data_IF_812539235050
#
_entry.id   IF_812539235050
#
_cell.length_a   1.000
_cell.length_b   1.000
_cell.length_c   1.000
_cell.angle_alpha   90.00
_cell.angle_beta   90.00
_cell.angle_gamma   90.00
#
_symmetry.space_group_name_H-M   'P 1'
#
loop_
_entity.id
_entity.type
_entity.pdbx_description
1 polymer ?
#
# COMPACT_ATOMS: atom_id res chain seq x y z
N UNK A 1 -3.89 -15.51 14.47
CA UNK A 1 -3.49 -14.12 13.43
C UNK A 1 -4.40 -13.90 13.09
N UNK A 2 -4.69 -12.82 12.86
CA UNK A 2 -5.70 -11.86 12.08
C UNK A 2 -4.87 -11.61 10.79
N UNK A 3 -5.72 -12.14 9.50
CA UNK A 3 -4.71 -12.25 8.17
C UNK A 3 -5.77 -10.35 7.45
N UNK A 4 -4.93 -9.60 7.21
CA UNK A 4 -5.69 -8.25 6.55
C UNK A 4 -6.03 -8.86 5.06
N UNK A 5 -6.69 -8.24 4.65
CA UNK A 5 -7.28 -8.86 3.12
C UNK A 5 -7.74 -7.02 2.79
N UNK A 6 -7.76 -7.11 1.18
CA UNK A 6 -7.80 -6.21 0.48
C UNK A 6 -9.15 -5.29 0.24
N UNK A 7 -10.08 -5.44 1.15
CA UNK A 7 -11.60 -5.40 1.55
C UNK A 7 -11.46 -4.86 3.26
N UNK A 8 -10.10 -5.12 3.73
CA UNK A 8 -10.31 -4.38 5.62
C UNK A 8 -9.80 -2.90 5.16
N UNK A 9 -9.26 -2.72 3.61
CA UNK A 9 -8.76 -1.27 3.31
C UNK A 9 -9.93 -0.41 3.11
N UNK A 10 -9.67 0.54 3.43
CA UNK A 10 -10.79 1.95 3.51
C UNK A 10 -9.99 2.68 2.16
N UNK A 11 -10.55 3.11 1.20
CA UNK A 11 -10.37 3.84 -0.25
C UNK A 11 -10.66 4.86 0.48
N UNK A 12 -9.87 5.90 0.39
CA UNK A 12 -10.42 7.46 0.67
C UNK A 12 -9.92 8.09 -0.17
N UNK A 13 -9.53 8.05 -1.77
CA UNK A 13 -9.82 8.78 -2.69
C UNK A 13 -8.84 8.28 -3.89
N UNK A 14 -8.91 8.74 -4.71
CA UNK A 14 -7.41 8.94 -5.56
C UNK A 14 -6.80 10.89 -5.45
N UNK A 15 -5.79 11.46 -5.92
CA UNK A 15 -5.37 12.86 -5.43
C UNK A 15 -4.36 12.67 -6.42
N UNK A 16 -4.41 13.34 -8.17
CA UNK A 16 -3.38 13.66 -8.93
C UNK A 16 -3.29 12.17 -9.10
N UNK A 17 -3.66 11.02 -9.60
CA UNK A 17 -3.35 9.84 -10.17
C UNK A 17 -2.94 9.20 -8.82
N UNK A 18 -2.50 9.65 -7.75
CA UNK A 18 -1.73 8.51 -6.17
C UNK A 18 -3.46 8.32 -5.59
N UNK A 19 -3.86 7.04 -5.67
CA UNK A 19 -4.49 6.56 -4.71
C UNK A 19 -4.55 6.28 -3.27
N UNK A 20 -4.66 6.93 -2.16
CA UNK A 20 -5.13 6.97 -0.98
C UNK A 20 -5.98 5.89 -0.32
N UNK A 21 -5.36 4.97 0.47
CA UNK A 21 -6.06 4.45 1.15
C UNK A 21 -5.77 4.13 2.98
N UNK A 22 -6.93 4.02 3.86
CA UNK A 22 -6.53 4.30 5.22
C UNK A 22 -6.50 2.90 5.53
N UNK A 23 -6.31 2.45 6.68
CA UNK A 23 -6.60 1.36 7.59
C UNK A 23 -5.93 1.56 9.13
N UNK A 24 -7.79 0.80 9.43
CA UNK A 24 -7.84 1.05 11.03
C UNK A 24 -7.28 0.16 11.58
N UNK A 25 -6.19 -0.76 11.62
CA UNK A 25 -4.75 -1.10 12.26
C UNK A 25 -3.42 -0.70 11.56
N UNK A 26 -3.79 0.28 10.29
CA UNK A 26 -2.73 1.01 9.94
C UNK A 26 -2.35 2.30 10.91
N UNK A 27 -1.00 2.85 10.93
CA UNK A 27 -1.07 4.17 11.86
C UNK A 27 -1.41 5.20 10.81
N UNK A 28 -0.64 4.92 9.68
CA UNK A 28 -1.09 6.18 8.71
C UNK A 28 -1.25 5.39 7.18
N UNK A 29 -1.73 6.05 6.46
CA UNK A 29 -1.91 6.22 5.18
C UNK A 29 -1.49 5.45 4.49
N UNK A 30 -2.03 5.12 3.16
CA UNK A 30 -0.98 4.36 2.14
C UNK A 30 -1.22 5.23 1.26
N UNK A 31 -0.32 5.43 0.42
CA UNK A 31 -0.48 6.17 -1.18
C UNK A 31 0.40 5.25 -2.32
N UNK A 32 -0.90 5.19 -3.00
CA UNK A 32 -0.55 4.00 -4.44
C UNK A 32 -0.43 4.90 -5.54
N UNK A 33 0.72 5.14 -6.41
CA UNK A 33 0.68 5.31 -7.65
C UNK A 33 1.09 4.41 -9.16
N UNK A 34 0.54 3.75 -9.76
CA UNK A 34 1.16 3.10 -11.26
C UNK A 34 2.41 2.88 -11.38
N UNK A 35 3.15 4.06 -10.66
CA UNK A 35 4.70 4.19 -10.70
C UNK A 35 5.19 3.64 -9.67
N UNK A 36 4.72 3.70 -8.02
CA UNK A 36 5.31 3.85 -7.06
C UNK A 36 4.25 3.02 -5.98
N UNK A 37 4.56 2.46 -4.97
CA UNK A 37 3.61 2.68 -3.70
C UNK A 37 4.84 3.52 -2.21
N UNK A 38 3.95 4.39 -1.92
CA UNK A 38 4.45 4.29 -0.87
C UNK A 38 3.94 4.88 0.29
N UNK A 39 4.00 4.20 1.39
CA UNK A 39 3.39 4.33 2.66
C UNK A 39 3.42 5.36 3.71
N UNK A 40 2.67 6.26 4.07
CA UNK A 40 3.10 7.99 4.77
C UNK A 40 4.05 7.38 6.06
N UNK A 41 3.36 6.33 6.69
CA UNK A 41 4.90 5.77 7.96
C UNK A 41 6.22 6.06 7.21
N UNK A 42 6.50 6.53 6.20
CA UNK A 42 7.78 6.71 5.27
C UNK A 42 8.72 7.90 5.47
N UNK A 43 7.35 8.93 6.11
CA UNK A 43 7.84 10.08 6.18
C UNK A 43 8.76 10.50 7.25
N UNK A 44 8.93 9.52 8.37
CA UNK A 44 10.22 9.34 8.83
C UNK A 44 11.23 8.13 8.63
N UNK A 45 11.58 8.08 7.27
CA UNK A 45 13.11 7.74 6.75
C UNK A 45 13.40 6.53 6.87
N UNK A 46 12.59 5.81 6.93
CA UNK A 46 12.84 4.26 7.40
C UNK A 46 12.46 3.15 6.30
N UNK A 47 11.84 3.39 5.35
CA UNK A 47 11.22 1.92 4.53
C UNK A 47 10.95 3.16 2.87
N UNK A 48 12.12 3.88 2.04
CA UNK A 48 11.71 4.11 1.35
C UNK A 48 11.15 3.53 -0.03
N UNK A 49 10.31 4.16 -0.57
CA UNK A 49 9.61 3.97 -1.65
C UNK A 49 9.41 2.26 -2.22
N UNK A 50 8.13 1.77 -1.96
CA UNK A 50 8.74 0.19 -2.17
C UNK A 50 7.93 0.28 -3.84
N UNK A 51 9.28 -0.11 -4.82
CA UNK A 51 8.99 0.07 -6.09
C UNK A 51 7.84 -1.77 -6.00
N UNK A 52 7.24 -1.36 -7.21
CA UNK A 52 5.92 -2.33 -7.32
C UNK A 52 6.80 -3.46 -8.10
N UNK A 53 6.80 -4.65 -7.71
CA UNK A 53 7.59 -6.03 -8.44
C UNK A 53 6.20 -6.36 -9.68
N UNK A 54 6.42 -5.46 -10.62
CA UNK A 54 5.62 -5.61 -11.46
C UNK A 54 6.32 -6.64 -12.53
N UNK A 55 5.70 -7.59 -13.59
CA UNK A 55 6.63 -8.21 -14.81
C UNK A 55 7.05 -7.32 -15.61
N UNK A 56 8.09 -7.20 -16.22
CA UNK A 56 8.06 -6.71 -17.44
C UNK A 56 7.14 -6.45 -18.60
N UNK A 57 6.33 -5.07 -18.79
CA UNK A 57 5.40 -5.58 -19.82
C UNK A 57 4.13 -5.38 -18.88
N UNK A 58 3.83 -5.48 -17.36
CA UNK A 58 2.67 -5.61 -16.80
C UNK A 58 1.87 -4.04 -16.22
N UNK A 59 0.47 -3.39 -16.43
CA UNK A 59 0.26 -2.14 -16.38
C UNK A 59 0.01 -2.81 -14.98
N UNK A 60 0.46 -1.65 -13.47
CA UNK A 60 0.26 -1.59 -12.33
C UNK A 60 -1.09 -1.40 -11.74
N UNK A 61 -1.75 -2.57 -11.30
CA UNK A 61 -3.91 -2.06 -11.04
C UNK A 61 -3.47 -1.84 -9.60
N UNK A 62 -4.53 -1.34 -9.36
CA UNK A 62 -5.21 -0.86 -7.78
C UNK A 62 -5.11 -2.15 -7.15
N UNK A 63 -5.90 -3.44 -7.99
CA UNK A 63 -5.49 -4.85 -7.57
C UNK A 63 -3.89 -5.10 -6.69
N UNK A 64 -2.91 -4.96 -7.67
CA UNK A 64 -1.72 -5.11 -7.21
C UNK A 64 -1.11 -4.37 -6.26
N UNK A 65 -1.52 -2.74 -5.94
CA UNK A 65 -2.09 -1.98 -5.17
C UNK A 65 -2.15 -2.48 -3.61
N UNK A 66 -3.37 -2.61 -3.71
CA UNK A 66 -3.72 -3.32 -2.72
C UNK A 66 -3.37 -4.68 -1.60
N UNK A 67 -2.83 -5.71 -2.34
CA UNK A 67 -2.15 -6.49 -2.52
C UNK A 67 -1.03 -6.60 -1.62
N UNK A 68 -0.01 -5.26 -2.10
CA UNK A 68 1.09 -4.78 -1.62
C UNK A 68 1.01 -3.92 -0.06
N UNK A 69 0.04 -3.40 -0.40
CA UNK A 69 -0.24 -3.15 1.04
C UNK A 69 -0.68 -4.37 2.08
N UNK A 70 -1.41 -4.79 1.94
CA UNK A 70 -1.88 -5.84 2.78
C UNK A 70 -1.09 -7.12 3.04
N UNK A 71 -0.17 -7.26 2.40
CA UNK A 71 1.10 -8.06 2.70
C UNK A 71 2.33 -7.06 3.25
N UNK A 72 2.13 -5.75 3.26
CA UNK A 72 3.23 -5.47 4.30
C UNK A 72 2.36 -5.25 5.57
N UNK A 73 1.20 -4.99 5.79
CA UNK A 73 -0.03 -4.78 6.54
C UNK A 73 0.04 -6.21 7.74
N UNK A 74 0.35 -7.51 7.19
CA UNK A 74 0.52 -8.60 7.61
C UNK A 74 2.02 -9.24 8.14
N UNK A 75 2.85 -8.40 7.12
CA UNK A 75 4.63 -8.81 7.62
C UNK A 75 4.52 -7.86 8.91
N UNK A 76 4.22 -6.84 8.92
CA UNK A 76 4.21 -5.83 10.30
C UNK A 76 3.58 -6.61 11.48
N UNK A 77 2.58 -6.81 11.32
CA UNK A 77 1.99 -7.54 12.49
C UNK A 77 2.63 -8.49 12.65
N UNK A 78 3.11 -9.29 12.10
CA UNK A 78 3.85 -10.59 12.85
C UNK A 78 5.53 -9.87 13.83
N UNK A 79 5.90 -9.12 13.52
CA UNK A 79 6.70 -8.84 14.72
C UNK A 79 6.28 -8.31 16.15
#
# INVERSE_FOLDING_TARGET
MKVFKIEDLNYNGVQDGVHSWDHPQGQQPYYWHPDWLHVAEDLMGIHGRKELDLKEGESPTIEHAKQAIVDELNSKQQK
#
